data_IF_750969528673
#
_entry.id   IF_750969528673
#
_cell.length_a   1.000
_cell.length_b   1.000
_cell.length_c   1.000
_cell.angle_alpha   90.00
_cell.angle_beta   90.00
_cell.angle_gamma   90.00
#
_symmetry.space_group_name_H-M   'P 1'
#
loop_
_entity.id
_entity.type
_entity.pdbx_description
1 polymer ?
#
# COMPACT_ATOMS: atom_id res chain seq x y z
N UNK A 1 17.24 10.74 -6.32
CA UNK A 1 17.36 9.56 -6.45
C UNK A 1 18.68 8.44 -6.57
N UNK A 2 18.77 7.20 -5.82
CA UNK A 2 19.86 6.07 -6.23
C UNK A 2 19.91 5.46 -7.49
N UNK A 3 20.34 5.20 -8.24
CA UNK A 3 20.56 4.06 -9.15
C UNK A 3 21.14 2.54 -8.52
N UNK A 4 20.56 1.36 -8.87
CA UNK A 4 21.31 0.62 -8.77
C UNK A 4 22.57 -0.01 -9.69
N UNK A 5 23.94 -0.30 -9.53
CA UNK A 5 24.98 0.06 -9.92
C UNK A 5 24.69 -1.39 -11.20
N UNK A 6 25.09 -1.66 -12.32
CA UNK A 6 25.30 -2.77 -13.28
C UNK A 6 23.49 -2.74 -13.43
N UNK A 7 22.42 -2.22 -12.97
CA UNK A 7 21.11 -1.99 -13.50
C UNK A 7 20.62 -2.13 -15.09
N UNK A 8 19.40 -2.80 -15.35
CA UNK A 8 18.94 -1.96 -16.93
C UNK A 8 18.59 -0.81 -16.33
N UNK A 9 17.95 0.01 -15.26
CA UNK A 9 17.78 1.30 -14.96
C UNK A 9 18.99 2.35 -15.51
N UNK A 10 20.30 1.78 -15.01
CA UNK A 10 21.69 2.00 -15.33
C UNK A 10 22.20 2.36 -16.44
N UNK A 11 22.25 1.72 -17.16
CA UNK A 11 22.61 0.80 -18.98
C UNK A 11 21.84 1.88 -19.62
N UNK A 12 20.17 2.07 -19.51
CA UNK A 12 19.48 2.49 -19.73
C UNK A 12 19.37 4.52 -19.62
N UNK A 13 20.41 4.90 -19.09
CA UNK A 13 21.03 6.35 -18.91
C UNK A 13 20.50 6.79 -17.73
N UNK A 14 19.77 6.01 -17.00
CA UNK A 14 19.38 6.90 -15.62
C UNK A 14 20.45 7.31 -14.31
N UNK A 15 20.25 8.18 -13.80
CA UNK A 15 21.76 8.90 -13.27
C UNK A 15 21.07 9.35 -11.92
N UNK A 16 22.05 8.83 -10.59
CA UNK A 16 22.32 9.54 -9.61
C UNK A 16 21.92 11.25 -9.66
N UNK A 17 20.82 11.63 -8.78
CA UNK A 17 20.57 13.15 -8.94
C UNK A 17 19.57 13.42 -10.12
N UNK A 18 19.10 12.17 -10.73
CA UNK A 18 17.27 12.40 -11.66
C UNK A 18 16.37 13.19 -10.85
N UNK A 19 15.65 13.72 -11.12
CA UNK A 19 14.44 13.67 -10.60
C UNK A 19 13.21 13.55 -11.53
N UNK A 20 12.93 12.14 -10.94
CA UNK A 20 11.78 11.81 -11.80
C UNK A 20 10.31 13.00 -11.87
N UNK A 21 9.85 13.02 -13.12
CA UNK A 21 8.32 13.91 -12.97
C UNK A 21 7.29 13.52 -13.44
N UNK A 22 7.52 12.42 -14.87
CA UNK A 22 6.95 11.16 -14.82
C UNK A 22 6.99 9.51 -15.00
N UNK A 23 6.40 8.67 -14.49
CA UNK A 23 6.57 7.51 -14.17
C UNK A 23 5.13 6.65 -14.85
N UNK A 24 5.25 5.92 -16.09
CA UNK A 24 4.49 4.85 -16.90
C UNK A 24 3.29 5.99 -17.04
N UNK A 25 3.44 7.37 -17.74
CA UNK A 25 2.65 8.53 -17.94
C UNK A 25 2.07 9.41 -16.67
N UNK A 26 2.20 8.49 -15.94
CA UNK A 26 1.56 9.12 -14.40
C UNK A 26 2.54 10.55 -13.73
N UNK A 27 2.04 11.75 -13.21
CA UNK A 27 2.82 12.66 -13.02
C UNK A 27 3.55 12.45 -11.73
N UNK A 28 4.40 13.30 -11.47
CA UNK A 28 5.26 12.53 -9.84
C UNK A 28 5.50 14.05 -9.20
N UNK A 29 5.17 14.40 -8.16
CA UNK A 29 4.99 15.87 -8.01
C UNK A 29 5.53 15.94 -6.63
N UNK A 30 5.59 14.38 -5.84
CA UNK A 30 6.65 14.34 -4.78
C UNK A 30 6.94 12.56 -4.91
N UNK A 31 8.04 12.24 -4.11
CA UNK A 31 8.48 10.96 -4.11
C UNK A 31 7.51 10.34 -3.70
N UNK A 32 6.36 10.52 -2.79
CA UNK A 32 5.44 9.47 -2.25
C UNK A 32 4.31 9.40 -3.42
N UNK A 33 4.22 10.14 -4.57
CA UNK A 33 3.30 9.78 -5.33
C UNK A 33 3.58 8.61 -6.09
N UNK A 34 5.54 8.21 -6.31
CA UNK A 34 5.61 6.90 -6.68
C UNK A 34 5.76 5.80 -6.33
N UNK A 35 5.57 5.90 -4.39
CA UNK A 35 5.16 4.96 -3.62
C UNK A 35 3.65 4.74 -4.39
N UNK A 36 2.58 5.35 -4.19
CA UNK A 36 1.19 5.15 -4.17
C UNK A 36 0.86 4.47 -5.80
N UNK A 37 1.80 4.99 -6.74
CA UNK A 37 1.44 4.55 -7.98
C UNK A 37 2.03 3.31 -7.83
N UNK A 38 3.15 2.66 -7.69
CA UNK A 38 3.84 1.58 -7.45
C UNK A 38 2.96 0.00 -6.51
N UNK A 39 2.45 1.05 -5.58
CA UNK A 39 1.65 0.05 -5.02
C UNK A 39 0.17 -0.35 -5.50
N UNK A 40 -0.20 0.20 -6.07
CA UNK A 40 -1.56 0.29 -6.95
C UNK A 40 -1.51 -0.33 -8.43
N UNK A 41 -0.17 -0.40 -8.79
CA UNK A 41 0.28 -1.13 -10.33
C UNK A 41 1.23 -1.52 -10.03
N UNK A 42 1.26 -2.99 -9.70
CA UNK A 42 2.21 -3.72 -9.48
C UNK A 42 3.23 -3.84 -11.15
N UNK A 43 4.50 -3.87 -11.02
CA UNK A 43 5.19 -4.18 -12.10
C UNK A 43 5.60 -5.53 -12.36
N UNK A 44 4.88 -5.39 -13.99
CA UNK A 44 4.79 -7.07 -14.06
C UNK A 44 6.02 -7.22 -14.92
N UNK A 45 6.30 -8.51 -15.27
CA UNK A 45 7.81 -9.12 -15.70
C UNK A 45 7.55 -8.94 -17.51
N UNK A 46 8.39 -8.60 -18.21
CA UNK A 46 8.94 -8.22 -19.57
C UNK A 46 7.77 -6.60 -19.92
N UNK A 47 7.34 -5.76 -19.07
CA UNK A 47 6.91 -4.60 -18.97
C UNK A 47 8.14 -3.71 -19.15
N UNK A 48 7.91 -2.47 -19.74
CA UNK A 48 8.72 -1.96 -20.07
C UNK A 48 8.48 -0.47 -19.17
N UNK A 49 9.32 -0.29 -18.71
CA UNK A 49 8.96 1.14 -17.41
C UNK A 49 9.78 2.35 -18.42
N UNK A 50 8.80 3.74 -18.09
CA UNK A 50 8.73 4.35 -19.26
C UNK A 50 8.72 5.74 -17.80
N UNK A 51 10.14 6.34 -17.70
CA UNK A 51 10.26 7.45 -17.45
C UNK A 51 10.42 8.78 -17.95
N UNK A 52 10.05 10.24 -17.23
CA UNK A 52 10.71 11.32 -17.12
C UNK A 52 11.32 11.65 -16.42
N UNK A 53 12.72 12.15 -16.84
CA UNK A 53 13.59 12.52 -15.67
C UNK A 53 14.15 14.29 -16.40
N UNK A 54 14.54 14.95 -14.94
CA UNK A 54 14.77 16.07 -15.44
C UNK A 54 16.10 15.89 -14.73
N UNK A 55 17.23 16.52 -15.48
CA UNK A 55 18.36 16.20 -15.32
C UNK A 55 18.90 17.73 -16.13
N UNK A 56 19.64 18.65 -14.81
CA UNK A 56 20.43 20.06 -14.95
C UNK A 56 19.39 20.58 -15.76
N UNK A 57 18.10 20.97 -15.21
CA UNK A 57 17.14 21.73 -16.09
C UNK A 57 16.28 21.40 -17.62
N UNK A 58 16.58 20.08 -17.45
CA UNK A 58 16.17 19.85 -19.13
C UNK A 58 15.23 17.97 -18.98
N UNK A 59 14.34 18.19 -19.52
CA UNK A 59 13.82 16.84 -19.54
C UNK A 59 14.13 16.05 -20.25
N UNK A 60 14.19 14.06 -19.52
CA UNK A 60 14.75 13.36 -20.76
C UNK A 60 13.63 12.53 -20.57
N UNK A 61 13.75 11.51 -21.64
CA UNK A 61 12.81 10.02 -21.80
C UNK A 61 13.63 9.18 -21.70
N UNK A 62 13.37 8.36 -20.41
CA UNK A 62 14.55 6.81 -20.29
C UNK A 62 13.03 5.96 -20.48
N UNK A 63 13.76 5.11 -21.35
CA UNK A 63 12.75 3.77 -21.24
C UNK A 63 13.59 2.25 -21.52
N UNK A 64 12.81 1.09 -20.16
CA UNK A 64 14.09 0.39 -20.30
C UNK A 64 12.93 -0.96 -19.75
N UNK A 65 13.35 -2.32 -20.12
CA UNK A 65 13.00 -3.33 -19.70
C UNK A 65 13.66 -3.54 -18.44
N UNK A 66 12.97 -3.80 -17.13
CA UNK A 66 13.42 -4.20 -15.51
C UNK A 66 14.15 -5.16 -15.76
N UNK A 67 15.27 -5.31 -14.85
CA UNK A 67 15.93 -6.55 -14.24
C UNK A 67 14.82 -7.37 -13.63
N UNK A 68 15.31 -8.80 -13.38
CA UNK A 68 14.41 -9.71 -13.12
C UNK A 68 15.33 -10.34 -11.66
N UNK A 69 14.44 -10.49 -10.28
CA UNK A 69 15.13 -10.39 -9.68
C UNK A 69 14.26 -12.33 -9.08
N UNK A 70 15.08 -13.19 -9.26
CA UNK A 70 14.73 -14.57 -9.44
C UNK A 70 14.63 -15.10 -7.62
N UNK A 71 13.97 -15.51 -6.78
CA UNK A 71 13.52 -16.25 -5.64
C UNK A 71 13.17 -17.68 -5.99
N UNK A 72 13.63 -18.38 -5.02
CA UNK A 72 12.51 -19.58 -4.40
C UNK A 72 11.96 -19.45 -2.98
N UNK A 73 10.69 -19.74 -3.16
CA UNK A 73 10.14 -19.51 -2.24
C UNK A 73 9.18 -20.66 -1.59
N UNK A 74 9.23 -20.67 -0.15
CA UNK A 74 8.56 -21.82 0.47
C UNK A 74 6.87 -21.46 0.57
N UNK A 75 6.14 -20.06 1.04
CA UNK A 75 5.26 -19.84 0.05
C UNK A 75 4.83 -19.79 1.54
N UNK A 76 5.12 -18.73 2.84
CA UNK A 76 4.61 -18.96 3.95
C UNK A 76 4.67 -17.35 4.77
N UNK A 77 3.92 -16.77 5.71
CA UNK A 77 4.39 -15.52 6.48
C UNK A 77 4.52 -15.95 7.84
N UNK A 78 5.42 -15.51 8.62
CA UNK A 78 5.60 -15.02 9.70
C UNK A 78 5.00 -14.86 10.64
N UNK A 79 4.45 -15.10 11.71
CA UNK A 79 3.48 -14.20 13.15
C UNK A 79 4.65 -13.09 13.47
N UNK A 80 6.08 -13.06 13.56
CA UNK A 80 6.90 -12.23 13.90
C UNK A 80 7.97 -12.58 13.35
N UNK A 81 8.94 -11.43 12.95
CA UNK A 81 10.19 -11.65 12.19
C UNK A 81 11.13 -12.34 12.91
N UNK A 82 11.34 -13.08 14.36
CA UNK A 82 11.86 -13.91 14.99
C UNK A 82 11.02 -15.07 15.30
N UNK A 83 10.04 -15.14 15.28
CA UNK A 83 9.15 -16.49 14.63
C UNK A 83 9.22 -17.33 13.72
N UNK A 84 9.07 -19.19 13.95
CA UNK A 84 8.54 -20.14 12.75
C UNK A 84 7.59 -20.59 12.42
N UNK A 85 6.89 -19.66 13.61
CA UNK A 85 5.36 -20.10 13.56
C UNK A 85 4.91 -19.59 12.25
N UNK A 86 4.15 -20.30 11.74
CA UNK A 86 3.28 -20.04 10.52
C UNK A 86 1.68 -19.40 10.43
N UNK A 87 1.69 -18.41 10.20
CA UNK A 87 0.72 -17.32 10.79
C UNK A 87 -0.13 -17.96 9.17
N UNK A 88 0.05 -17.67 7.91
CA UNK A 88 -0.43 -17.71 7.08
C UNK A 88 0.28 -18.54 5.47
N UNK A 89 -0.56 -19.07 4.90
CA UNK A 89 -0.17 -20.08 3.78
C UNK A 89 -0.32 -19.15 2.57
N UNK A 90 0.41 -19.02 1.78
CA UNK A 90 0.23 -18.29 -0.10
C UNK A 90 -0.68 -19.20 -0.77
N UNK A 91 -1.21 -19.01 -0.94
CA UNK A 91 -2.03 -20.09 -1.72
C UNK A 91 -1.32 -20.29 -3.40
N UNK A 92 -1.79 -21.90 -3.21
CA UNK A 92 -1.10 -22.53 -4.85
C UNK A 92 0.44 -22.34 -4.43
N UNK A 93 0.91 -21.94 -2.97
CA UNK A 93 2.43 -22.33 -2.69
C UNK A 93 3.28 -23.65 -2.21
N UNK A 94 4.50 -23.99 -2.13
CA UNK A 94 4.87 -25.51 -1.51
C UNK A 94 4.33 -25.85 -0.69
N UNK A 95 4.24 -25.13 0.57
CA UNK A 95 4.45 -25.32 2.27
C UNK A 95 2.62 -25.62 1.97
N UNK A 96 1.65 -24.72 1.49
CA UNK A 96 0.09 -25.33 1.72
C UNK A 96 -0.10 -26.42 0.88
N UNK A 97 0.49 -26.48 -0.31
CA UNK A 97 0.37 -27.83 -1.53
C UNK A 97 0.74 -29.05 -0.65
N UNK A 98 1.84 -28.84 0.49
CA UNK A 98 2.36 -29.77 1.27
C UNK A 98 1.47 -30.15 2.62
N UNK A 99 0.39 -29.24 3.14
CA UNK A 99 -0.42 -29.77 3.82
C UNK A 99 -0.11 -29.10 4.80
N UNK A 100 1.18 -27.87 5.00
CA UNK A 100 1.02 -26.92 6.40
C UNK A 100 -0.12 -26.61 6.50
N UNK A 101 -0.29 -26.01 7.89
CA UNK A 101 -1.30 -25.00 8.18
C UNK A 101 -0.82 -24.04 8.92
N UNK A 102 -1.89 -22.87 9.26
CA UNK A 102 -1.19 -21.81 9.99
C UNK A 102 -1.43 -22.75 11.49
N UNK A 103 -0.33 -22.05 12.43
CA UNK A 103 -0.03 -22.54 13.72
C UNK A 103 0.92 -23.68 13.92
N UNK A 104 1.38 -24.28 12.64
CA UNK A 104 2.57 -25.01 12.56
C UNK A 104 3.83 -24.43 12.85
N UNK A 105 4.52 -24.80 13.34
CA UNK A 105 6.30 -24.39 13.84
C UNK A 105 6.96 -24.61 13.15
N UNK A 106 7.75 -24.56 12.07
CA UNK A 106 8.88 -24.82 11.26
C UNK A 106 9.94 -25.18 12.28
N UNK A 107 10.76 -26.01 12.63
CA UNK A 107 12.15 -26.52 13.25
C UNK A 107 13.12 -26.90 12.76
N UNK A 108 13.18 -27.57 11.76
CA UNK A 108 14.43 -27.49 10.87
C UNK A 108 14.26 -27.69 9.48
N UNK A 109 15.15 -27.32 8.42
CA UNK A 109 15.01 -27.56 7.24
C UNK A 109 16.44 -28.64 6.83
N UNK A 110 16.44 -29.45 6.07
CA UNK A 110 17.40 -30.39 5.77
C UNK A 110 17.77 -30.96 6.77
N UNK A 111 17.32 -30.87 7.85
CA UNK A 111 17.55 -31.47 9.44
C UNK A 111 18.70 -30.75 10.29
N UNK A 112 18.71 -28.86 9.59
CA UNK A 112 19.20 -28.36 10.39
C UNK A 112 18.57 -27.75 11.32
N UNK A 113 18.22 -27.25 12.46
CA UNK A 113 17.51 -26.47 13.09
C UNK A 113 17.77 -24.70 13.01
N UNK A 114 16.29 -24.60 12.99
CA UNK A 114 15.99 -23.69 12.91
C UNK A 114 15.01 -22.52 13.15
N UNK A 115 15.43 -22.86 15.15
CA UNK A 115 14.82 -22.29 15.98
C UNK A 115 13.78 -20.90 16.13
N UNK A 116 14.29 -19.90 15.29
CA UNK A 116 13.80 -18.30 14.86
C UNK A 116 13.95 -17.91 13.74
N UNK A 117 13.80 -16.76 13.33
CA UNK A 117 13.48 -16.25 12.14
C UNK A 117 14.75 -15.91 11.72
N UNK A 118 15.69 -15.29 12.98
CA UNK A 118 17.28 -15.00 12.50
C UNK A 118 18.33 -16.12 11.90
N UNK A 119 17.81 -17.36 12.49
CA UNK A 119 18.42 -18.71 12.14
C UNK A 119 17.98 -18.95 10.52
N UNK A 120 16.63 -18.98 10.61
CA UNK A 120 15.73 -19.72 9.13
C UNK A 120 16.99 -18.24 8.20
N UNK A 121 17.23 -17.25 8.30
CA UNK A 121 17.68 -16.29 7.63
C UNK A 121 18.97 -16.46 7.50
N UNK A 122 19.79 -17.04 8.12
CA UNK A 122 20.86 -17.11 8.29
C UNK A 122 21.70 -18.64 7.23
N UNK A 123 20.24 -19.44 7.47
CA UNK A 123 20.29 -20.50 6.63
C UNK A 123 20.15 -20.62 5.10
N UNK A 124 19.19 -19.14 4.89
CA UNK A 124 19.15 -19.15 3.33
C UNK A 124 20.07 -18.78 2.59
N UNK A 125 20.64 -17.63 3.73
CA UNK A 125 21.95 -16.93 3.41
C UNK A 125 23.33 -18.23 2.73
N UNK A 126 23.40 -18.96 3.40
CA UNK A 126 24.41 -20.18 3.56
C UNK A 126 23.98 -21.04 2.62
N UNK A 127 22.42 -22.20 2.27
CA UNK A 127 22.43 -22.51 1.51
C UNK A 127 20.73 -21.85 0.69
N UNK A 128 21.01 -21.23 -0.39
CA UNK A 128 20.04 -20.09 -1.20
C UNK A 128 19.34 -21.91 -1.33
N UNK A 129 17.88 -21.56 -1.85
CA UNK A 129 16.61 -22.33 -2.28
C UNK A 129 17.05 -22.25 -3.49
N UNK A 130 16.66 -23.23 -4.18
CA UNK A 130 16.92 -23.89 -5.67
C UNK A 130 15.51 -24.20 -6.09
N UNK A 131 15.02 -24.77 -7.01
CA UNK A 131 14.08 -26.21 -7.89
C UNK A 131 14.89 -27.27 -7.10
N UNK A 132 15.33 -27.56 -6.33
CA UNK A 132 15.72 -29.12 -5.21
C UNK A 132 14.88 -28.87 -4.76
N UNK A 133 14.30 -30.35 -4.20
CA UNK A 133 13.82 -30.28 -2.83
C UNK A 133 14.34 -30.50 -1.71
N UNK A 134 13.93 -29.66 -0.59
CA UNK A 134 14.10 -29.28 0.65
C UNK A 134 13.25 -30.62 1.28
N UNK A 135 13.73 -30.72 2.81
CA UNK A 135 12.96 -31.22 3.82
C UNK A 135 12.81 -30.27 4.84
N UNK A 136 11.39 -30.23 4.86
CA UNK A 136 10.94 -29.29 5.86
C UNK A 136 10.37 -30.33 7.29
N UNK A 137 10.98 -29.78 8.70
CA UNK A 137 10.40 -30.60 9.25
C UNK A 137 9.26 -29.29 10.43
N UNK A 138 8.62 -29.88 10.71
CA UNK A 138 7.64 -29.06 11.47
C UNK A 138 7.09 -29.53 12.41
N UNK A 139 6.59 -28.76 13.73
CA UNK A 139 5.61 -28.86 14.96
C UNK A 139 4.12 -28.59 14.62
N UNK A 140 2.92 -29.50 15.02
CA UNK A 140 1.96 -29.34 15.12
C UNK A 140 1.05 -29.97 16.14
N UNK A 141 0.82 -29.63 17.13
CA UNK A 141 0.07 -30.00 18.39
C UNK A 141 0.88 -31.03 18.73
N UNK A 142 2.45 -30.46 18.97
CA UNK A 142 3.11 -30.94 20.00
C UNK A 142 3.94 -32.22 19.35
N UNK A 143 3.46 -32.53 17.79
CA UNK A 143 4.18 -33.91 17.39
C UNK A 143 5.02 -33.26 16.52
N UNK A 144 5.73 -33.87 15.88
CA UNK A 144 6.71 -33.44 15.27
C UNK A 144 6.34 -34.17 13.51
N UNK A 145 6.19 -33.72 12.35
CA UNK A 145 5.89 -33.87 10.85
C UNK A 145 7.03 -33.18 9.75
N UNK A 146 7.14 -34.41 8.82
CA UNK A 146 8.42 -34.06 7.74
C UNK A 146 7.38 -34.08 6.62
N UNK A 147 8.08 -32.87 5.99
CA UNK A 147 7.32 -33.08 4.13
C UNK A 147 8.50 -32.69 3.27
N UNK A 148 8.65 -33.26 2.05
CA UNK A 148 9.51 -33.30 1.51
C UNK A 148 8.96 -31.99 0.22
N UNK A 149 9.33 -30.59 -0.34
CA UNK A 149 8.91 -29.58 -0.40
C UNK A 149 9.92 -29.10 -1.78
N UNK A 150 9.34 -28.67 -3.31
CA UNK A 150 10.08 -28.57 -4.00
C UNK A 150 9.90 -26.69 -4.07
N UNK A 151 10.72 -26.20 -3.59
CA UNK A 151 10.74 -24.64 -3.34
C UNK A 151 10.45 -23.80 -4.91
N UNK A 152 9.40 -23.16 -5.17
CA UNK A 152 8.92 -22.22 -6.04
C UNK A 152 9.24 -21.30 -6.45
N UNK A 153 10.01 -21.14 -7.84
CA UNK A 153 10.43 -20.32 -8.51
C UNK A 153 9.59 -18.66 -8.42
N UNK A 154 10.44 -17.68 -7.94
CA UNK A 154 9.07 -16.24 -8.04
C UNK A 154 10.27 -15.34 -8.39
N UNK A 155 9.69 -14.60 -9.66
CA UNK A 155 10.10 -13.60 -10.32
C UNK A 155 9.40 -12.51 -9.95
N UNK A 156 10.43 -11.36 -9.83
CA UNK A 156 9.68 -10.07 -9.49
C UNK A 156 10.28 -9.29 -10.06
N UNK A 157 10.55 -8.56 -10.82
CA UNK A 157 10.83 -7.64 -11.93
C UNK A 157 11.44 -6.10 -10.82
N UNK A 158 12.47 -5.42 -11.14
CA UNK A 158 13.11 -4.76 -10.43
C UNK A 158 13.21 -3.36 -10.58
N UNK A 159 12.90 -2.27 -10.31
CA UNK A 159 12.45 -0.88 -11.16
C UNK A 159 14.44 -0.68 -11.50
N UNK A 160 15.39 -1.31 -10.55
CA UNK A 160 16.73 -0.56 -10.59
C UNK A 160 17.31 0.49 -10.36
N UNK A 161 16.61 0.91 -9.77
CA UNK A 161 16.55 2.51 -8.66
C UNK A 161 15.87 2.50 -7.52
N UNK A 162 16.37 3.21 -6.32
CA UNK A 162 15.70 3.50 -4.92
C UNK A 162 15.30 5.19 -4.75
N UNK A 163 14.73 5.28 -4.49
CA UNK A 163 14.26 6.53 -4.62
C UNK A 163 13.54 6.73 -2.95
N UNK A 164 14.56 8.02 -2.32
CA UNK A 164 14.10 8.40 -0.85
C UNK A 164 13.19 9.62 -0.97
N UNK A 165 11.78 9.43 0.17
CA UNK A 165 11.68 10.69 0.25
C UNK A 165 11.98 11.06 1.52
N UNK A 166 13.58 11.92 1.18
CA UNK A 166 14.39 12.85 2.05
C UNK A 166 13.22 14.32 2.38
N UNK A 167 13.25 14.95 3.46
CA UNK A 167 12.58 15.90 3.16
C UNK A 167 13.69 17.31 2.89
N UNK A 168 13.45 18.11 2.25
CA UNK A 168 14.10 19.47 1.62
C UNK A 168 13.39 20.62 2.69
N UNK A 169 14.79 21.21 3.24
CA UNK A 169 14.49 22.57 3.86
C UNK A 169 14.16 23.47 3.10
N UNK A 170 13.00 24.29 3.02
CA UNK A 170 12.20 25.30 2.08
C UNK A 170 11.94 26.52 2.58
N UNK A 171 11.88 27.21 2.72
CA UNK A 171 11.70 28.80 2.70
C UNK A 171 10.70 29.91 1.93
N UNK A 172 9.84 30.52 2.58
CA UNK A 172 8.97 31.65 2.29
C UNK A 172 8.03 31.38 1.24
N UNK A 173 8.28 31.17 -0.08
CA UNK A 173 6.99 31.54 -0.94
C UNK A 173 6.74 29.92 -1.18
N UNK A 174 8.02 29.43 -1.34
CA UNK A 174 8.06 27.94 -1.50
C UNK A 174 7.19 26.62 -0.76
N UNK A 175 6.77 27.39 0.63
CA UNK A 175 6.24 26.59 1.92
C UNK A 175 4.34 26.70 1.32
N UNK A 176 4.36 27.56 1.09
CA UNK A 176 2.98 27.60 0.78
C UNK A 176 2.56 26.84 -0.92
N UNK A 177 3.76 27.16 -1.77
CA UNK A 177 3.90 26.11 -2.52
C UNK A 177 3.73 24.71 -2.92
N UNK A 178 4.90 24.19 -1.38
CA UNK A 178 4.55 22.68 -1.47
C UNK A 178 3.49 22.28 -0.42
N UNK A 179 2.91 23.24 0.64
CA UNK A 179 1.80 22.51 0.91
C UNK A 179 0.52 23.03 0.38
N UNK A 180 0.54 23.39 -0.92
CA UNK A 180 -0.86 22.85 -2.25
C UNK A 180 -0.47 22.04 -2.89
N UNK A 181 1.08 21.95 -2.88
CA UNK A 181 1.18 20.21 -3.41
C UNK A 181 0.72 19.43 -2.41
N UNK A 182 0.98 19.28 -1.84
CA UNK A 182 0.64 18.36 -0.34
C UNK A 182 -0.42 18.46 -0.47
N UNK A 183 -1.60 19.01 -0.42
CA UNK A 183 -2.88 19.09 -0.25
C UNK A 183 -3.51 18.21 -1.74
N UNK A 184 -2.74 18.64 -2.83
CA UNK A 184 -3.69 18.12 -3.86
C UNK A 184 -2.96 16.67 -4.04
N UNK A 185 -2.01 16.08 -3.57
CA UNK A 185 -1.24 15.09 -3.63
C UNK A 185 -2.94 14.14 -2.63
N UNK A 186 -2.45 14.48 -1.43
CA UNK A 186 -4.25 13.70 -0.33
C UNK A 186 -5.31 13.60 -0.78
N UNK A 187 -6.01 14.95 -1.43
CA UNK A 187 -6.74 14.71 -2.44
C UNK A 187 -6.81 13.39 -3.58
N UNK A 188 -5.88 13.69 -4.59
CA UNK A 188 -5.85 12.82 -5.30
C UNK A 188 -5.26 11.06 -4.68
N UNK A 189 -4.61 11.00 -3.90
CA UNK A 189 -4.54 9.84 -3.23
C UNK A 189 -5.91 9.49 -2.95
N UNK A 190 -7.03 10.53 -2.22
CA UNK A 190 -8.31 9.70 -1.67
C UNK A 190 -8.91 9.12 -2.91
N UNK A 191 -9.28 9.80 -3.77
CA UNK A 191 -9.63 9.65 -5.06
C UNK A 191 -9.22 8.08 -5.88
N UNK A 192 -8.24 8.27 -5.97
CA UNK A 192 -6.96 6.27 -6.01
C UNK A 192 -7.91 5.59 -5.61
N UNK A 193 -8.05 5.72 -3.62
CA UNK A 193 -8.45 5.22 -2.71
C UNK A 193 -9.82 4.66 -3.08
N UNK A 194 -10.52 5.39 -3.84
CA UNK A 194 -12.06 5.68 -3.96
C UNK A 194 -12.44 4.25 -5.21
N UNK A 195 -11.37 4.47 -5.74
CA UNK A 195 -11.41 4.14 -7.48
C UNK A 195 -10.89 2.87 -7.22
N UNK A 196 -9.96 2.56 -6.57
CA UNK A 196 -9.62 0.99 -6.30
C UNK A 196 -10.72 0.34 -5.02
N UNK A 197 -11.55 0.89 -4.29
CA UNK A 197 -12.74 0.34 -3.37
C UNK A 197 -13.77 -0.02 -4.62
N UNK A 198 -14.69 0.59 -5.29
CA UNK A 198 -15.36 0.59 -6.29
C UNK A 198 -14.69 -0.39 -7.25
N UNK A 199 -13.31 -0.57 -7.85
CA UNK A 199 -13.16 -1.82 -8.77
C UNK A 199 -12.80 -2.60 -7.88
N UNK A 200 -13.07 -2.78 -6.61
CA UNK A 200 -12.99 -4.14 -5.95
C UNK A 200 -11.61 -4.73 -5.59
N UNK A 201 -10.23 -3.67 -5.71
CA UNK A 201 -9.36 -4.35 -5.47
C UNK A 201 -9.16 -3.82 -4.09
N UNK A 202 -9.82 -2.82 -3.43
CA UNK A 202 -10.13 -2.71 -1.67
C UNK A 202 -10.87 -3.45 -1.64
N UNK A 203 -11.03 -4.18 -0.06
CA UNK A 203 -12.53 -4.34 0.31
C UNK A 203 -13.26 -3.74 1.81
N UNK A 204 -13.77 -4.64 2.32
CA UNK A 204 -14.67 -3.72 2.90
C UNK A 204 -13.70 -3.87 4.41
N UNK A 205 -12.67 -4.40 4.33
CA UNK A 205 -11.80 -4.75 5.18
C UNK A 205 -10.77 -4.14 5.27
N UNK A 206 -10.64 -3.06 4.27
CA UNK A 206 -9.47 -2.08 4.43
C UNK A 206 -10.09 -0.74 4.12
N UNK A 207 -11.48 -0.63 4.57
CA UNK A 207 -11.58 0.98 4.90
C UNK A 207 -11.68 0.90 6.62
N UNK A 208 -11.49 1.83 6.84
CA UNK A 208 -11.37 2.43 8.43
C UNK A 208 -12.45 2.96 8.60
N UNK A 209 -13.53 2.94 9.62
CA UNK A 209 -14.49 3.58 10.19
C UNK A 209 -13.96 4.44 11.54
N UNK A 210 -14.70 5.18 12.23
CA UNK A 210 -14.42 6.08 13.29
C UNK A 210 -13.79 5.39 14.08
N UNK A 211 -13.61 4.05 14.91
CA UNK A 211 -12.74 3.21 15.77
C UNK A 211 -11.29 3.26 15.17
N UNK A 212 -11.44 3.16 13.95
CA UNK A 212 -9.93 2.72 13.44
C UNK A 212 -9.30 3.94 13.16
N UNK A 213 -10.16 5.33 12.97
CA UNK A 213 -9.63 6.89 12.86
C UNK A 213 -8.75 6.88 13.52
N UNK A 214 -9.78 6.53 15.12
CA UNK A 214 -9.22 6.64 16.48
C UNK A 214 -7.56 6.37 16.64
N UNK A 215 -7.87 4.65 16.36
CA UNK A 215 -6.71 4.16 16.46
C UNK A 215 -5.77 4.55 15.89
N UNK A 216 -6.07 4.95 14.50
CA UNK A 216 -4.18 5.07 13.69
C UNK A 216 -4.11 6.56 14.02
N UNK A 217 -4.82 7.47 14.67
CA UNK A 217 -4.43 8.69 15.56
C UNK A 217 -3.44 8.22 17.12
N UNK A 218 -3.80 7.67 17.52
CA UNK A 218 -3.49 6.79 18.64
C UNK A 218 -1.83 6.48 18.12
N UNK A 219 -2.32 5.24 17.54
CA UNK A 219 -0.17 4.60 16.88
C UNK A 219 0.26 6.35 16.44
N UNK A 220 0.14 7.43 15.48
CA UNK A 220 0.64 8.11 14.89
C UNK A 220 1.50 8.73 16.33
N UNK A 221 0.64 8.98 17.02
CA UNK A 221 0.79 9.63 18.52
C UNK A 221 1.86 8.80 19.26
N UNK A 222 1.87 7.78 19.27
CA UNK A 222 2.73 6.92 20.16
C UNK A 222 3.78 6.60 19.43
N UNK A 223 4.17 6.40 17.95
CA UNK A 223 5.34 6.26 17.55
C UNK A 223 6.19 7.55 16.90
N UNK A 224 5.64 8.50 17.18
CA UNK A 224 6.00 10.15 17.28
C UNK A 224 6.79 10.31 18.51
N UNK A 225 6.55 9.67 19.54
CA UNK A 225 7.24 10.06 20.69
C UNK A 225 8.28 9.85 21.06
N UNK A 226 9.11 9.18 20.34
CA UNK A 226 10.38 8.84 20.14
C UNK A 226 11.47 9.71 19.29
N UNK A 227 10.56 10.17 18.13
CA UNK A 227 11.22 11.33 17.64
C UNK A 227 11.21 12.85 17.98
N UNK A 228 10.58 13.48 19.27
CA UNK A 228 9.97 14.40 19.93
C UNK A 228 9.10 14.89 19.53
N UNK A 229 8.98 16.33 20.60
CA UNK A 229 7.77 17.13 20.50
C UNK A 229 7.57 17.83 19.49
N UNK A 230 8.00 18.17 18.35
CA UNK A 230 8.21 18.82 17.19
C UNK A 230 7.65 17.50 16.29
N UNK A 231 7.89 16.53 16.10
CA UNK A 231 7.63 15.71 14.96
C UNK A 231 6.19 15.14 16.07
N UNK A 232 5.88 15.51 16.81
CA UNK A 232 4.17 14.42 17.17
C UNK A 232 3.24 15.37 16.81
N UNK A 233 3.77 17.35 16.75
CA UNK A 233 3.01 18.21 16.31
C UNK A 233 3.17 18.03 14.67
N UNK A 234 4.36 17.73 14.13
CA UNK A 234 4.45 17.95 12.67
C UNK A 234 3.33 16.47 12.15
N UNK A 235 3.58 15.35 12.72
CA UNK A 235 2.39 14.10 12.14
C UNK A 235 1.16 14.38 12.95
N UNK A 236 0.63 14.73 13.62
CA UNK A 236 -1.04 15.00 14.06
C UNK A 236 -1.50 16.46 13.08
N UNK A 237 -0.74 17.66 12.93
CA UNK A 237 -1.24 18.17 11.54
C UNK A 237 -1.48 17.26 10.31
N UNK A 238 -0.20 16.95 9.95
CA UNK A 238 -0.34 15.74 8.55
C UNK A 238 -1.62 14.85 8.60
N UNK A 239 -2.04 14.14 9.76
CA UNK A 239 -3.22 13.49 9.91
C UNK A 239 -4.12 14.80 9.83
N UNK A 240 -4.25 15.46 10.41
CA UNK A 240 -5.41 16.46 10.44
C UNK A 240 -5.60 16.99 8.81
N UNK A 241 -4.51 17.08 7.99
CA UNK A 241 -5.03 17.62 6.68
C UNK A 241 -5.15 16.53 6.33
N UNK A 242 -4.75 15.31 6.30
CA UNK A 242 -5.58 13.98 5.58
C UNK A 242 -6.68 13.32 6.00
N UNK A 243 -7.00 14.05 6.86
CA UNK A 243 -8.67 13.92 6.98
C UNK A 243 -9.35 15.06 6.58
N UNK A 244 -9.55 16.00 6.68
CA UNK A 244 -9.81 17.32 6.30
C UNK A 244 -10.25 16.93 4.58
N UNK A 245 -8.92 16.73 4.25
CA UNK A 245 -8.85 16.45 2.59
C UNK A 245 -9.93 15.04 2.24
N UNK A 246 -9.90 13.81 3.06
CA UNK A 246 -10.70 12.62 2.75
C UNK A 246 -12.19 13.18 3.05
N UNK A 247 -12.61 14.39 4.10
CA UNK A 247 -13.94 14.14 4.49
C UNK A 247 -14.89 15.54 2.98
N UNK A 248 -13.65 16.49 2.79
CA UNK A 248 -14.02 16.80 1.77
C UNK A 248 -14.29 16.36 0.57
N UNK A 249 -13.37 15.31 0.19
CA UNK A 249 -13.29 14.63 -1.23
C UNK A 249 -14.75 13.80 -1.32
N UNK A 250 -14.99 13.03 0.10
CA UNK A 250 -16.12 12.34 0.46
C UNK A 250 -17.51 13.09 0.46
N UNK A 251 -17.61 14.08 0.93
CA UNK A 251 -19.00 15.19 0.88
C UNK A 251 -18.76 15.45 -0.28
N UNK A 252 -18.08 15.64 -1.39
CA UNK A 252 -18.01 15.88 -3.03
C UNK A 252 -19.02 14.61 -3.99
N UNK A 253 -19.15 13.58 -2.93
CA UNK A 253 -19.31 12.58 -3.86
C UNK A 253 -20.91 12.64 -4.23
N UNK A 254 -21.39 11.95 -5.36
CA UNK A 254 -22.82 12.03 -5.60
C UNK A 254 -23.66 11.15 -4.95
N UNK A 255 -23.55 11.01 -3.71
CA UNK A 255 -24.64 10.22 -2.78
C UNK A 255 -25.47 10.98 -2.02
N UNK A 256 -26.46 10.59 -2.05
CA UNK A 256 -27.57 11.04 -1.31
C UNK A 256 -26.78 11.55 0.57
N UNK A 257 -27.52 12.04 1.40
CA UNK A 257 -27.05 12.44 2.44
C UNK A 257 -25.71 13.51 2.28
N UNK A 258 -24.87 13.28 1.08
CA UNK A 258 -23.82 14.37 1.14
C UNK A 258 -23.74 15.35 0.25
N UNK A 259 -23.13 16.51 0.39
CA UNK A 259 -22.98 17.96 -0.28
C UNK A 259 -22.74 17.42 -2.17
N UNK A 260 -22.16 16.58 -2.70
CA UNK A 260 -22.57 16.06 -3.56
C UNK A 260 -23.82 15.68 -4.29
N UNK A 261 -24.23 14.85 -3.54
CA UNK A 261 -25.95 14.59 -3.64
C UNK A 261 -26.69 15.72 -4.16
N UNK A 262 -26.63 16.68 -3.31
CA UNK A 262 -27.08 17.96 -3.65
C UNK A 262 -27.07 18.92 -4.79
N UNK A 263 -25.59 18.77 -5.16
CA UNK A 263 -25.48 19.37 -6.30
C UNK A 263 -25.53 18.61 -7.78
N UNK A 264 -25.80 16.98 -7.55
CA UNK A 264 -26.53 16.13 -8.35
C UNK A 264 -27.63 16.99 -8.67
N UNK A 265 -28.37 17.28 -7.48
CA UNK A 265 -30.26 17.42 -8.22
C UNK A 265 -30.61 19.07 -8.40
N UNK A 266 -29.43 19.70 -8.01
CA UNK A 266 -29.06 21.34 -8.68
C UNK A 266 -28.49 21.28 -9.94
N UNK A 267 -28.02 20.22 -10.41
CA UNK A 267 -27.39 20.29 -12.07
C UNK A 267 -29.08 19.64 -12.50
N UNK A 268 -29.59 18.28 -12.10
CA UNK A 268 -30.70 17.89 -12.63
C UNK A 268 -31.84 18.93 -12.67
N UNK A 269 -32.12 20.62 -12.15
CA UNK A 269 -33.10 21.31 -11.95
C UNK A 269 -32.53 22.42 -13.14
N UNK A 270 -31.30 22.50 -13.42
CA UNK A 270 -30.24 23.44 -14.35
C UNK A 270 -30.90 22.50 -15.68
N UNK A 271 -30.59 21.15 -15.92
CA UNK A 271 -30.88 20.75 -17.11
C UNK A 271 -32.13 20.84 -17.35
N UNK A 272 -33.07 20.46 -16.55
CA UNK A 272 -34.88 20.31 -17.02
C UNK A 272 -35.09 21.52 -16.93
N UNK A 273 -34.68 22.66 -16.17
CA UNK A 273 -35.42 24.08 -16.02
C UNK A 273 -36.36 23.95 -15.62
N UNK A 274 -36.65 22.97 -14.15
CA UNK A 274 -37.82 22.79 -13.54
C UNK A 274 -37.17 22.29 -12.18
N UNK A 275 -37.65 23.16 -11.17
CA UNK A 275 -37.58 22.50 -9.94
C UNK A 275 -37.80 20.97 -9.73
N UNK A 276 -37.11 20.19 -8.74
CA UNK A 276 -36.87 18.93 -8.12
C UNK A 276 -38.55 19.02 -7.24
N UNK A 277 -39.15 18.09 -7.23
CA UNK A 277 -40.04 18.12 -5.72
C UNK A 277 -39.19 18.11 -4.58
N UNK A 278 -39.46 18.65 -3.40
CA UNK A 278 -38.59 19.21 -2.08
C UNK A 278 -38.50 17.85 -1.29
N UNK A 279 -39.97 17.12 -1.35
CA UNK A 279 -40.42 15.64 -0.55
C UNK A 279 -39.50 15.12 -0.98
N UNK A 280 -39.83 14.45 -2.21
CA UNK A 280 -38.92 13.19 -3.16
C UNK A 280 -37.00 13.66 -2.53
N UNK A 281 -36.80 15.00 -3.01
CA UNK A 281 -35.16 15.36 -2.66
C UNK A 281 -35.18 14.92 -1.00
N UNK A 282 -35.69 15.12 -0.62
CA UNK A 282 -35.56 14.69 1.25
C UNK A 282 -35.72 13.26 1.27
N UNK A 283 -36.46 12.67 0.79
CA UNK A 283 -37.01 11.35 1.05
C UNK A 283 -35.82 10.75 0.46
N UNK A 284 -34.96 10.86 -0.71
CA UNK A 284 -33.92 10.42 -1.24
C UNK A 284 -32.70 10.67 -0.04
N UNK A 285 -32.55 11.99 0.11
CA UNK A 285 -31.42 12.24 0.92
C UNK A 285 -31.78 11.52 2.43
N UNK A 286 -32.80 11.44 2.66
CA UNK A 286 -33.05 10.31 4.40
C UNK A 286 -32.67 9.34 3.58
N UNK A 287 -33.01 8.68 2.55
CA UNK A 287 -32.79 6.90 2.53
C UNK A 287 -31.24 6.90 2.35
N UNK A 288 -30.79 7.99 1.88
CA UNK A 288 -28.76 7.71 1.65
C UNK A 288 -28.46 8.12 2.91
N UNK A 289 -28.99 8.77 4.02
CA UNK A 289 -28.51 9.09 5.22
C UNK A 289 -28.82 7.47 5.77
N UNK A 290 -29.88 7.16 5.80
CA UNK A 290 -30.39 5.56 6.81
C UNK A 290 -29.12 4.34 6.15
N UNK A 291 -29.22 4.39 4.92
CA UNK A 291 -27.98 3.55 4.34
C UNK A 291 -26.18 4.00 5.24
N UNK A 292 -25.91 4.75 4.65
CA UNK A 292 -24.47 5.88 5.76
C UNK A 292 -24.64 5.15 6.95
N UNK A 293 -25.64 5.55 7.60
CA UNK A 293 -25.68 5.18 8.95
C UNK A 293 -25.37 3.77 9.04
N UNK A 294 -26.12 2.49 8.60
CA UNK A 294 -25.61 0.72 8.40
C UNK A 294 -24.70 0.53 7.81
N UNK A 295 -24.14 1.31 6.81
CA UNK A 295 -22.57 1.41 6.35
C UNK A 295 -21.60 1.58 7.71
N UNK A 296 -22.08 2.58 8.66
CA UNK A 296 -21.20 3.31 9.64
C UNK A 296 -21.04 1.80 10.54
N UNK A 297 -22.24 1.45 10.55
CA UNK A 297 -22.34 0.20 11.86
C UNK A 297 -21.49 -0.92 11.49
N UNK A 298 -21.59 -1.30 10.36
CA UNK A 298 -20.40 -2.38 10.11
C UNK A 298 -19.47 -2.52 9.91
N UNK A 299 -18.94 -0.96 9.56
CA UNK A 299 -17.72 -0.45 9.55
C UNK A 299 -17.13 -0.58 10.75
N UNK A 300 -17.46 0.17 11.60
CA UNK A 300 -17.02 -0.10 13.27
C UNK A 300 -17.09 -1.48 13.36
N UNK A 301 -18.28 -2.29 13.34
CA UNK A 301 -17.87 -3.49 13.89
C UNK A 301 -16.97 -4.07 13.31
N UNK A 302 -16.11 -3.92 11.86
CA UNK A 302 -15.22 -4.61 11.39
C UNK A 302 -13.88 -4.26 12.26
N UNK A 303 -13.95 -2.90 12.62
CA UNK A 303 -12.57 -2.21 13.26
C UNK A 303 -12.80 -2.90 14.44
N UNK A 304 -13.51 -2.99 15.48
CA UNK A 304 -13.39 -3.88 16.63
C UNK A 304 -12.76 -4.99 16.69
N UNK A 305 -13.04 -5.82 15.55
CA UNK A 305 -12.49 -7.30 14.82
C UNK A 305 -11.37 -6.84 14.73
N UNK A 306 -10.82 -5.64 14.15
CA UNK A 306 -9.00 -5.70 13.89
C UNK A 306 -8.01 -5.07 14.79
N UNK A 307 -8.92 -4.74 16.23
CA UNK A 307 -7.84 -4.42 17.23
C UNK A 307 -8.40 -5.09 18.42
N UNK A 308 -8.84 -6.08 18.23
CA UNK A 308 -9.79 -6.94 19.62
C UNK A 308 -9.11 -8.30 19.09
#
# INVERSE_FOLDING_TARGET
MQVTEGSAAEKAGLKEGDVITEYQGYHIDLGKDLYVYSYLNELKEGETIHLKVKRDGKEQEISYKPDVNVRYLLGFNRSDVNSMTVESLIKGMPLEEAGLEAGDVITKINGVEVPDGNAYEKYIEEHPLSDEPVTITYERNGLEYEAEITPREYRTPVSGFGYNTYSEKTSGFNVLKYGAVEVKYMIRTTILSLKELVTGHLGMKDLSGPVGVVDAIGDTYEQSKSEGTLMIWMNMLNMAVLLSANLGVMNLLPLPALDGGRLVFLVVEAVRRKPVNRQVEGMIHFAGLMLLMALMVVVMYNDILKIF
#
